data_IF_707244869332
#
_entry.id   IF_707244869332
#
_cell.length_a   1.000
_cell.length_b   1.000
_cell.length_c   1.000
_cell.angle_alpha   90.00
_cell.angle_beta   90.00
_cell.angle_gamma   90.00
#
_symmetry.space_group_name_H-M   'P 1'
#
loop_
_entity.id
_entity.type
_entity.pdbx_description
1 polymer ?
#
# COMPACT_ATOMS: atom_id res chain seq x y z
N UNK A 1 -19.52 0.14 -7.22
CA UNK A 1 -19.36 -1.17 -7.62
C UNK A 1 -18.72 -1.66 -6.36
N UNK A 2 -19.02 -2.99 -6.11
CA UNK A 2 -18.06 -3.44 -5.11
C UNK A 2 -18.01 -4.58 -5.77
N UNK A 3 -16.62 -4.75 -5.49
CA UNK A 3 -15.16 -6.16 -5.81
C UNK A 3 -15.40 -6.77 -4.72
N UNK A 4 -15.34 -8.34 -4.79
CA UNK A 4 -15.16 -9.42 -3.69
C UNK A 4 -14.07 -10.18 -4.54
N UNK A 5 -12.73 -10.70 -3.16
CA UNK A 5 -11.48 -11.40 -3.78
C UNK A 5 -11.90 -12.56 -2.88
N UNK A 6 -12.22 -13.43 -3.79
CA UNK A 6 -12.15 -14.96 -2.80
C UNK A 6 -10.36 -14.92 -2.37
N UNK A 7 -10.52 -15.94 -1.63
CA UNK A 7 -9.23 -16.25 -0.87
C UNK A 7 -9.13 -17.76 -0.42
N UNK A 8 -8.21 -18.80 -0.75
CA UNK A 8 -8.59 -19.94 -0.47
C UNK A 8 -8.68 -20.08 1.09
N UNK A 9 -9.10 -21.15 1.85
CA UNK A 9 -9.11 -21.60 3.25
C UNK A 9 -7.79 -21.82 3.20
N UNK A 10 -6.93 -21.35 4.15
CA UNK A 10 -5.65 -21.91 4.56
C UNK A 10 -5.00 -21.33 6.11
N UNK A 11 -4.52 -21.93 6.68
CA UNK A 11 -4.74 -21.71 8.24
C UNK A 11 -3.72 -20.39 8.87
N UNK A 12 -3.00 -19.86 7.24
CA UNK A 12 -2.51 -19.03 7.66
C UNK A 12 -3.26 -17.56 7.29
N UNK A 13 -4.38 -17.49 6.48
CA UNK A 13 -4.52 -16.46 5.67
C UNK A 13 -6.19 -16.22 6.94
N UNK A 14 -6.53 -17.10 7.31
CA UNK A 14 -7.69 -17.31 8.67
C UNK A 14 -7.30 -16.31 10.08
N UNK A 15 -5.85 -16.23 10.18
CA UNK A 15 -5.02 -15.09 11.03
C UNK A 15 -5.12 -13.81 10.73
N UNK A 16 -5.22 -13.44 9.38
CA UNK A 16 -5.01 -12.18 8.69
C UNK A 16 -6.38 -11.40 8.86
N UNK A 17 -6.52 -9.81 9.49
CA UNK A 17 -7.61 -9.49 9.95
C UNK A 17 -7.86 -8.86 8.45
N UNK A 18 -9.04 -8.67 7.97
CA UNK A 18 -9.69 -7.86 6.71
C UNK A 18 -9.04 -6.69 6.47
N UNK A 19 -8.94 -5.66 7.82
CA UNK A 19 -7.96 -4.43 7.68
C UNK A 19 -6.60 -4.48 7.09
N UNK A 20 -6.26 -5.69 7.70
CA UNK A 20 -4.53 -5.93 6.83
C UNK A 20 -4.62 -5.95 5.44
N UNK A 21 -5.50 -6.72 5.16
CA UNK A 21 -5.85 -7.15 3.67
C UNK A 21 -5.97 -6.01 3.00
N UNK A 22 -7.14 -5.28 3.45
CA UNK A 22 -7.78 -3.61 2.69
C UNK A 22 -6.35 -2.92 3.06
N UNK A 23 -5.65 -2.98 3.70
CA UNK A 23 -4.46 -2.18 3.67
C UNK A 23 -3.50 -2.27 2.69
N UNK A 24 -2.89 -3.89 2.47
CA UNK A 24 -2.13 -4.34 1.53
C UNK A 24 -2.22 -4.23 0.13
N UNK A 25 -3.49 -4.29 -0.21
CA UNK A 25 -4.02 -4.30 -1.42
C UNK A 25 -4.42 -2.47 -1.43
N UNK A 26 -4.53 -1.95 -0.96
CA UNK A 26 -3.87 -0.87 -1.08
C UNK A 26 -3.11 0.01 -1.46
N UNK A 27 -2.12 -0.60 -0.69
CA UNK A 27 -0.82 0.18 -0.90
C UNK A 27 -0.20 -1.01 -2.09
N UNK A 28 -0.62 -2.25 -2.48
CA UNK A 28 -0.07 -2.52 -3.66
C UNK A 28 -0.40 -1.71 -5.09
N UNK A 29 -1.82 -1.41 -5.03
CA UNK A 29 -1.88 -0.91 -6.00
C UNK A 29 -1.64 0.55 -6.30
N UNK A 30 -1.42 1.19 -5.33
CA UNK A 30 -0.53 2.45 -5.29
C UNK A 30 0.48 2.98 -5.58
N UNK A 31 1.17 1.14 -5.39
CA UNK A 31 2.78 1.17 -5.79
C UNK A 31 2.92 1.16 -7.02
N UNK A 32 1.79 0.06 -7.45
CA UNK A 32 1.46 0.03 -9.31
C UNK A 32 1.19 1.33 -10.02
N UNK A 33 0.68 2.15 -9.27
CA UNK A 33 0.04 3.34 -9.92
C UNK A 33 -1.17 3.26 -10.39
N UNK A 34 -1.98 2.59 -10.35
CA UNK A 34 -3.18 1.93 -10.48
C UNK A 34 -4.43 2.91 -10.03
N UNK A 35 -4.10 3.26 -8.90
CA UNK A 35 -4.43 4.46 -7.98
C UNK A 35 -4.21 5.61 -7.35
N UNK A 36 -4.10 6.32 -7.55
CA UNK A 36 -3.56 7.61 -7.03
C UNK A 36 -3.65 7.63 -5.17
N UNK A 37 -2.58 8.45 -4.69
CA UNK A 37 -2.47 8.41 -3.33
C UNK A 37 -3.93 9.05 -2.62
N UNK A 38 -4.57 10.22 -3.23
CA UNK A 38 -5.79 10.47 -3.27
C UNK A 38 -7.01 9.47 -2.33
N UNK A 39 -6.67 8.54 -3.88
CA UNK A 39 -7.73 7.25 -3.76
C UNK A 39 -7.50 6.43 -2.71
N UNK A 40 -6.34 6.09 -2.48
CA UNK A 40 -5.63 5.25 -1.62
C UNK A 40 -6.13 5.38 -0.20
N UNK A 41 -5.81 7.16 -0.10
CA UNK A 41 -6.65 7.90 1.48
C UNK A 41 -7.96 7.56 1.87
N UNK A 42 -8.78 7.78 0.62
CA UNK A 42 -10.10 7.66 0.72
C UNK A 42 -11.03 6.46 0.93
N UNK A 43 -9.87 5.33 0.11
CA UNK A 43 -10.10 3.85 0.64
C UNK A 43 -9.89 3.10 1.99
N UNK A 44 -8.96 3.61 2.48
CA UNK A 44 -8.40 3.29 3.76
C UNK A 44 -9.23 4.39 4.85
N UNK A 45 -9.59 5.27 4.54
CA UNK A 45 -10.15 6.46 5.16
C UNK A 45 -9.15 6.95 6.36
N UNK A 46 -7.77 7.25 5.84
CA UNK A 46 -6.21 7.92 6.14
C UNK A 46 -6.44 9.07 5.72
N UNK A 47 -5.67 9.86 6.52
CA UNK A 47 -5.08 11.13 5.71
C UNK A 47 -3.58 10.94 5.31
N UNK A 48 -2.95 11.65 4.60
CA UNK A 48 -1.73 11.59 3.58
C UNK A 48 -0.56 11.12 4.47
N UNK A 49 -0.66 11.50 5.73
CA UNK A 49 0.45 11.42 6.34
C UNK A 49 0.30 9.93 7.20
N UNK A 50 -0.88 9.74 7.70
CA UNK A 50 -1.15 8.18 8.04
C UNK A 50 -0.95 7.42 6.67
N UNK A 51 -1.20 7.06 5.75
CA UNK A 51 -0.94 6.44 4.52
C UNK A 51 0.47 6.54 4.59
N UNK A 52 1.21 7.53 4.31
CA UNK A 52 2.56 7.81 4.05
C UNK A 52 3.95 6.46 5.34
N UNK A 53 2.87 6.95 6.56
CA UNK A 53 3.50 5.97 7.38
C UNK A 53 2.96 4.44 7.24
N UNK A 54 2.06 3.97 6.76
CA UNK A 54 1.26 2.93 6.22
C UNK A 54 2.29 1.79 5.21
N UNK A 55 2.66 2.50 4.43
CA UNK A 55 3.61 2.42 3.15
C UNK A 55 4.79 0.97 3.40
N UNK A 56 5.61 2.08 4.94
CA UNK A 56 6.83 1.10 5.00
C UNK A 56 6.13 -0.19 5.46
N UNK A 57 5.11 -0.55 6.26
CA UNK A 57 4.77 -1.82 6.56
C UNK A 57 4.70 -3.25 5.52
N UNK A 58 4.25 -2.49 4.27
CA UNK A 58 4.30 -3.65 3.13
C UNK A 58 5.73 -3.52 2.40
N UNK A 59 6.71 -2.89 3.16
CA UNK A 59 7.86 -2.36 1.86
C UNK A 59 8.21 -1.91 1.03
N UNK A 60 6.86 -0.45 0.64
CA UNK A 60 6.92 0.47 -0.22
C UNK A 60 7.96 1.58 0.56
N UNK A 61 8.62 2.07 -0.41
CA UNK A 61 8.75 3.39 -0.10
C UNK A 61 8.28 4.57 -0.44
N UNK A 62 7.94 5.55 0.52
CA UNK A 62 6.80 6.88 -0.02
C UNK A 62 7.51 8.00 -1.26
N UNK A 63 9.25 7.40 -1.22
CA UNK A 63 10.17 7.66 -2.36
C UNK A 63 10.15 6.87 -3.10
N UNK A 64 9.48 7.22 -4.02
CA UNK A 64 9.25 5.76 -5.47
C UNK A 64 11.18 5.60 -5.62
N UNK A 65 11.20 4.62 -5.59
CA UNK A 65 13.24 4.25 -6.25
C UNK A 65 12.91 4.44 -7.58
N UNK A 66 12.41 5.45 -7.99
CA UNK A 66 12.56 6.22 -9.24
C UNK A 66 14.30 6.16 -9.36
N UNK A 67 15.33 6.27 -10.10
CA UNK A 67 16.41 6.17 -10.35
C UNK A 67 17.09 7.65 -9.83
N UNK A 68 16.42 8.61 -10.45
CA UNK A 68 16.39 10.01 -9.65
C UNK A 68 17.01 10.20 -8.12
N UNK A 69 15.84 9.85 -7.29
CA UNK A 69 15.74 9.73 -5.95
C UNK A 69 16.91 8.65 -5.06
N UNK A 70 16.89 7.44 -5.58
CA UNK A 70 18.75 6.84 -5.31
C UNK A 70 19.78 7.27 -5.40
N UNK A 71 19.92 8.24 -6.79
CA UNK A 71 21.13 8.88 -6.93
C UNK A 71 20.99 9.83 -6.11
N UNK A 72 20.43 10.52 -5.66
CA UNK A 72 20.40 11.93 -4.92
C UNK A 72 21.00 11.18 -3.74
N UNK A 73 20.06 10.27 -2.94
CA UNK A 73 20.30 9.43 -1.94
C UNK A 73 22.11 9.07 -1.56
N UNK A 74 22.45 9.02 -2.90
CA UNK A 74 23.98 7.97 -3.20
C UNK A 74 25.11 8.76 -2.99
N UNK A 75 24.42 10.51 -3.48
CA UNK A 75 25.31 11.51 -3.40
C UNK A 75 25.46 12.48 -2.55
N UNK A 76 24.30 12.30 -1.98
CA UNK A 76 24.38 13.43 -0.33
C UNK A 76 25.38 12.90 0.35
#
# INVERSE_FOLDING_TARGET
>A
MKITIDLPDTENLSKIGPSYLKEALTATLYHHGDISEKEACLILEKNRREFEELLPRFGFSVLSDNQENIEVERNA
#
